data_IF_839092660972
#
_entry.id   IF_839092660972
#
_cell.length_a   1.000
_cell.length_b   1.000
_cell.length_c   1.000
_cell.angle_alpha   90.00
_cell.angle_beta   90.00
_cell.angle_gamma   90.00
#
_symmetry.space_group_name_H-M   'P 1'
#
loop_
_entity.id
_entity.type
_entity.pdbx_description
1 polymer ?
#
# COMPACT_ATOMS: atom_id res chain seq x y z
N UNK A 1 -1.84 7.67 -3.22
CA UNK A 1 -0.99 6.60 -2.09
C UNK A 1 -1.16 7.35 -0.48
N UNK A 2 -1.08 8.93 -0.17
CA UNK A 2 -1.72 9.10 0.87
C UNK A 2 -2.88 8.33 1.89
N UNK A 3 -4.03 7.73 0.95
CA UNK A 3 -5.26 7.28 1.30
C UNK A 3 -4.56 5.85 1.79
N UNK A 4 -4.10 4.63 1.14
CA UNK A 4 -3.61 3.64 1.62
C UNK A 4 -2.60 3.58 2.85
N UNK A 5 -1.55 4.87 2.77
CA UNK A 5 -0.89 4.94 4.14
C UNK A 5 -1.29 5.27 5.55
N UNK A 6 -2.73 5.88 5.40
CA UNK A 6 -3.53 5.94 6.17
C UNK A 6 -4.16 4.80 6.67
N UNK A 7 -4.39 3.70 5.86
CA UNK A 7 -4.85 2.79 6.26
C UNK A 7 -4.48 1.84 6.74
N UNK A 8 -3.39 1.36 6.31
CA UNK A 8 -2.06 0.49 6.19
C UNK A 8 -1.44 1.38 7.98
N UNK A 9 -0.96 2.54 8.66
CA UNK A 9 -1.19 3.20 9.45
C UNK A 9 -2.34 2.75 10.86
N UNK A 10 -3.25 2.95 10.43
CA UNK A 10 -4.88 2.18 10.60
C UNK A 10 -4.30 1.56 11.43
N UNK A 11 -4.19 -0.04 10.28
CA UNK A 11 -3.65 -1.21 11.13
C UNK A 11 -2.87 -1.05 12.03
N UNK A 12 -1.58 -0.82 11.86
CA UNK A 12 -0.41 -0.28 13.03
C UNK A 12 -0.96 -0.26 14.09
N UNK A 13 -1.71 0.87 14.46
CA UNK A 13 -1.89 1.22 15.37
C UNK A 13 -3.35 0.50 16.60
N UNK A 14 -4.07 0.13 15.20
CA UNK A 14 -5.19 -0.91 16.01
C UNK A 14 -5.37 -2.51 15.87
N UNK A 15 -4.60 -3.20 15.60
CA UNK A 15 -4.01 -4.32 15.13
C UNK A 15 -2.38 -4.89 14.62
N UNK A 16 -1.63 -3.28 15.39
CA UNK A 16 -0.22 -4.17 15.21
C UNK A 16 0.61 -4.31 14.06
N UNK A 17 -0.32 -3.76 13.48
CA UNK A 17 0.43 -4.40 11.72
C UNK A 17 -0.05 -5.66 11.68
N UNK A 18 -1.16 -6.52 12.16
CA UNK A 18 -1.22 -7.44 11.67
C UNK A 18 -2.14 -8.26 10.39
N UNK A 19 -2.50 -7.15 9.65
CA UNK A 19 -2.77 -7.04 8.58
C UNK A 19 -2.55 -6.55 7.51
N UNK A 20 -1.11 -6.24 7.63
CA UNK A 20 0.23 -5.82 6.72
C UNK A 20 0.12 -6.23 5.00
N UNK A 21 -0.09 -7.56 4.85
CA UNK A 21 0.20 -7.93 3.50
C UNK A 21 -0.92 -8.02 2.91
N UNK A 22 -2.09 -8.39 3.73
CA UNK A 22 -3.12 -8.23 3.15
C UNK A 22 -3.86 -6.68 2.56
N UNK A 23 -3.54 -5.75 3.31
CA UNK A 23 -3.94 -4.55 3.50
C UNK A 23 -3.07 -4.10 1.55
N UNK A 24 -1.45 -4.39 1.79
CA UNK A 24 -1.17 -4.12 0.30
C UNK A 24 -1.36 -5.12 -0.86
N UNK A 25 -1.64 -5.97 -0.45
CA UNK A 25 -2.00 -7.10 -1.53
C UNK A 25 -3.15 -6.46 -2.52
N UNK A 26 -4.43 -5.67 -1.33
CA UNK A 26 -5.64 -5.45 -1.76
C UNK A 26 -5.65 -3.89 -2.49
N UNK A 27 -4.48 -3.24 -1.97
CA UNK A 27 -3.99 -2.26 -3.15
C UNK A 27 -3.13 -2.01 -4.06
N UNK A 28 -1.88 -3.31 -4.37
CA UNK A 28 -1.31 -3.40 -5.18
C UNK A 28 -2.05 -4.10 -6.18
N UNK A 29 -3.15 -4.58 -6.36
CA UNK A 29 -4.33 -5.37 -7.34
C UNK A 29 -5.31 -3.95 -7.86
N UNK A 30 -4.58 -3.18 -7.46
CA UNK A 30 -5.66 -1.82 -8.07
C UNK A 30 -4.30 -0.74 -8.23
N UNK A 31 -3.17 -1.08 -8.73
CA UNK A 31 -2.31 -0.05 -8.71
C UNK A 31 -1.49 1.23 -7.93
N UNK A 32 -1.60 0.80 -6.82
CA UNK A 32 -1.67 1.20 -5.66
C UNK A 32 -0.50 0.45 -4.51
N UNK A 33 0.35 -0.44 -5.24
CA UNK A 33 2.01 -1.19 -4.35
C UNK A 33 2.87 0.00 -4.39
N UNK A 34 3.79 -1.05 -3.68
CA UNK A 34 4.76 0.38 -3.00
C UNK A 34 5.30 1.14 -3.87
N UNK A 35 5.59 1.18 -5.17
CA UNK A 35 6.09 2.19 -5.92
C UNK A 35 4.75 2.62 -6.41
N UNK A 36 4.00 2.67 -6.09
CA UNK A 36 3.08 4.09 -6.47
C UNK A 36 3.08 5.14 -6.40
N UNK A 37 2.66 6.06 -6.66
CA UNK A 37 3.12 7.64 -6.19
C UNK A 37 3.02 8.67 -7.47
N UNK A 38 2.20 9.59 -6.88
CA UNK A 38 1.73 10.78 -7.25
C UNK A 38 3.24 11.11 -8.50
N UNK A 39 3.85 11.44 -9.91
CA UNK A 39 4.61 11.98 -10.29
C UNK A 39 4.18 13.31 -10.66
N UNK A 40 5.02 14.61 -11.16
CA UNK A 40 4.82 15.79 -11.94
C UNK A 40 4.05 15.34 -13.20
N UNK A 41 2.54 15.74 -13.03
CA UNK A 41 1.45 15.74 -13.79
C UNK A 41 0.56 14.48 -13.72
N UNK A 42 0.95 13.13 -13.24
CA UNK A 42 0.47 11.68 -13.69
C UNK A 42 0.86 11.12 -12.17
N UNK A 43 0.32 10.00 -11.85
CA UNK A 43 0.25 8.38 -11.27
C UNK A 43 0.70 8.02 -11.69
N UNK A 44 1.75 7.15 -11.11
CA UNK A 44 2.71 5.95 -11.46
C UNK A 44 1.85 5.04 -10.48
N UNK A 45 1.21 4.00 -11.59
CA UNK A 45 0.67 2.70 -10.80
C UNK A 45 1.72 1.62 -10.53
N UNK A 46 1.44 0.95 -8.97
CA UNK A 46 2.39 0.01 -9.16
C UNK A 46 1.14 -1.46 -8.46
N UNK A 47 1.78 -2.89 -8.85
CA UNK A 47 1.72 -4.04 -8.33
C UNK A 47 2.40 -5.20 -7.65
N UNK A 48 3.32 -4.13 -7.42
CA UNK A 48 4.62 -4.86 -6.29
C UNK A 48 4.10 -4.60 -5.04
N UNK A 49 4.13 -5.16 -4.35
CA UNK A 49 4.15 -5.40 -2.66
C UNK A 49 5.33 -5.89 -1.69
N UNK A 50 5.73 -5.25 -0.39
CA UNK A 50 7.01 -5.80 -0.02
C UNK A 50 7.04 -6.68 0.06
N UNK A 51 8.59 -6.97 0.32
CA UNK A 51 9.07 -8.30 0.20
C UNK A 51 8.59 -9.14 1.18
N UNK A 52 8.12 -8.94 2.27
CA UNK A 52 7.91 -9.91 3.64
C UNK A 52 6.51 -10.33 3.26
N UNK A 53 5.42 -9.79 2.54
CA UNK A 53 4.67 -9.49 2.05
C UNK A 53 4.55 -11.15 0.43
N UNK A 54 5.59 -11.52 -0.41
CA UNK A 54 5.83 -11.87 -1.12
C UNK A 54 5.76 -13.54 -1.23
#
# INVERSE_FOLDING_TARGET
VNARDAWIQADANRYAGGNMCLLWEAFASRGMGVDARQASGSYEDSDAVPEDCQ
#
